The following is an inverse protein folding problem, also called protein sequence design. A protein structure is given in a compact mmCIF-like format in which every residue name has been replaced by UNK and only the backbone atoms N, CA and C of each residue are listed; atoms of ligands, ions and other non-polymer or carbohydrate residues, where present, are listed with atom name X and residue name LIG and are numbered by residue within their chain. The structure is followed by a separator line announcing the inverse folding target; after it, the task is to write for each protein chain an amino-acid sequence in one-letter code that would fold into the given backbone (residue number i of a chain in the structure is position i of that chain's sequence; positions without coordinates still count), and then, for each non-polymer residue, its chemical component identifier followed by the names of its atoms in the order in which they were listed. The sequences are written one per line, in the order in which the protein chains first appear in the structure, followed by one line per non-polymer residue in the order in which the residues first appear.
data_IF_974260458392
#
_entry.id   IF_974260458392
#
_cell.length_a   1.000
_cell.length_b   1.000
_cell.length_c   1.000
_cell.angle_alpha   90.00
_cell.angle_beta   90.00
_cell.angle_gamma   90.00
#
_symmetry.space_group_name_H-M   'P 1'
#
loop_
_entity.id
_entity.type
_entity.pdbx_description
1 polymer ?
#
# COMPACT_ATOMS: atom_id res chain seq x y z
N UNK A 1 -6.13 21.66 1.66
CA UNK A 1 -5.31 22.84 1.86
C UNK A 1 -4.24 21.89 2.45
N UNK A 2 -3.11 21.84 1.14
CA UNK A 2 -1.91 21.44 0.97
C UNK A 2 -1.13 21.66 2.24
N UNK A 3 -0.40 20.35 2.51
CA UNK A 3 0.47 20.03 3.82
C UNK A 3 1.54 21.16 3.15
N UNK A 4 2.30 21.82 4.23
CA UNK A 4 3.39 22.53 4.28
C UNK A 4 4.96 21.75 3.27
N UNK A 5 5.84 22.59 3.05
CA UNK A 5 6.66 22.31 2.80
C UNK A 5 7.51 21.54 3.87
N UNK A 6 8.05 20.36 3.94
CA UNK A 6 9.06 20.11 4.50
C UNK A 6 10.69 20.53 4.10
N UNK A 7 11.38 20.37 5.59
CA UNK A 7 12.52 21.39 5.61
C UNK A 7 13.52 20.08 5.17
N UNK A 8 14.64 20.04 4.71
CA UNK A 8 15.98 18.73 4.36
C UNK A 8 15.91 18.34 5.98
N UNK A 9 16.07 18.94 6.66
CA UNK A 9 16.21 17.89 8.13
C UNK A 9 15.29 17.39 8.48
N UNK A 10 13.57 17.71 8.56
CA UNK A 10 12.31 17.29 8.76
C UNK A 10 12.46 16.39 7.75
N UNK A 11 12.56 15.88 6.62
CA UNK A 11 12.82 14.88 5.60
C UNK A 11 13.71 13.71 6.15
N UNK A 12 15.33 14.09 6.17
CA UNK A 12 16.10 13.23 6.69
C UNK A 12 15.70 12.63 8.24
N UNK A 13 15.09 13.35 9.17
CA UNK A 13 14.59 12.86 10.34
C UNK A 13 13.06 11.92 10.46
N UNK A 14 12.44 12.27 8.84
CA UNK A 14 10.98 11.29 9.01
C UNK A 14 12.18 10.00 8.09
N UNK A 15 13.19 10.33 7.44
CA UNK A 15 13.57 8.82 6.94
C UNK A 15 14.18 8.76 7.46
N UNK A 16 15.14 8.77 8.06
CA UNK A 16 15.94 7.62 9.20
C UNK A 16 14.51 7.01 10.53
N UNK A 17 13.60 7.68 10.47
CA UNK A 17 12.52 7.10 11.72
C UNK A 17 11.57 5.73 10.58
N UNK A 18 11.62 6.54 9.43
CA UNK A 18 10.90 4.99 8.80
C UNK A 18 12.07 3.91 8.41
N UNK A 19 12.66 4.18 8.35
CA UNK A 19 14.18 2.93 8.43
C UNK A 19 14.37 1.99 9.70
N UNK A 20 14.50 2.68 10.76
CA UNK A 20 13.96 2.49 12.17
C UNK A 20 13.08 1.42 12.06
N UNK A 21 12.21 1.92 11.69
CA UNK A 21 10.80 1.14 11.72
C UNK A 21 10.64 -0.46 11.15
N UNK A 22 11.17 0.14 9.77
CA UNK A 22 11.31 -0.74 9.02
C UNK A 22 12.25 -2.08 9.20
N UNK A 23 13.53 -1.81 10.14
CA UNK A 23 14.31 -2.58 10.46
C UNK A 23 14.07 -3.46 11.49
N UNK A 24 13.18 -2.82 12.28
CA UNK A 24 12.51 -3.08 13.18
C UNK A 24 11.22 -4.46 13.17
N UNK A 25 10.64 -3.39 11.83
CA UNK A 25 9.37 -4.79 11.53
C UNK A 25 10.01 -6.02 10.76
N UNK A 26 10.83 -6.14 9.88
CA UNK A 26 11.58 -6.94 9.57
C UNK A 26 12.03 -8.30 10.71
N UNK A 27 12.45 -7.76 11.82
CA UNK A 27 12.96 -8.48 12.60
C UNK A 27 11.76 -9.22 13.56
N UNK A 28 10.80 -8.78 13.83
CA UNK A 28 9.78 -8.76 15.03
C UNK A 28 8.44 -8.99 14.11
N UNK A 29 8.12 -8.78 13.19
CA UNK A 29 6.64 -8.61 12.76
C UNK A 29 6.85 -10.00 11.81
N UNK A 30 6.15 -11.19 11.44
CA UNK A 30 5.78 -12.40 11.13
C UNK A 30 5.46 -12.28 9.43
N UNK A 31 4.56 -11.16 9.84
CA UNK A 31 4.08 -10.53 8.26
C UNK A 31 4.92 -9.95 7.18
N UNK A 32 5.94 -9.52 7.45
CA UNK A 32 7.31 -9.11 6.88
C UNK A 32 8.32 -9.97 6.64
N UNK A 33 8.59 -10.02 5.43
CA UNK A 33 9.71 -10.99 4.71
C UNK A 33 10.88 -10.73 4.11
N UNK A 34 10.40 -9.12 3.32
CA UNK A 34 11.87 -8.62 3.51
C UNK A 34 11.45 -6.93 3.14
N UNK A 35 12.64 -6.01 3.54
CA UNK A 35 12.27 -4.91 3.34
C UNK A 35 13.76 -4.19 2.46
N UNK A 36 13.56 -3.91 1.41
CA UNK A 36 14.51 -3.35 0.43
C UNK A 36 14.18 -2.17 0.19
N UNK A 37 15.21 -1.20 0.11
CA UNK A 37 15.49 0.51 -0.66
C UNK A 37 15.82 0.63 -1.62
N UNK A 38 15.00 1.71 -2.19
CA UNK A 38 15.59 2.20 -3.41
C UNK A 38 16.72 2.76 -3.09
N UNK A 39 17.60 2.48 -4.63
CA UNK A 39 19.29 3.20 -4.80
C UNK A 39 18.82 4.32 -5.67
N UNK A 40 17.89 4.82 -6.19
CA UNK A 40 17.85 6.12 -7.15
C UNK A 40 17.40 6.90 -6.24
N UNK A 41 17.38 8.20 -6.90
CA UNK A 41 17.27 9.88 -6.32
C UNK A 41 15.82 9.64 -5.43
N UNK A 42 15.38 9.15 -5.30
CA UNK A 42 13.82 9.22 -4.56
C UNK A 42 13.68 7.96 -3.57
N UNK A 43 13.76 8.98 -2.57
CA UNK A 43 13.51 8.11 -0.87
C UNK A 43 12.29 6.83 -1.08
N UNK A 44 12.24 5.99 -1.26
CA UNK A 44 11.34 4.53 -1.27
C UNK A 44 11.95 3.36 -0.56
N UNK A 45 11.17 2.97 -0.19
CA UNK A 45 11.20 1.37 0.27
C UNK A 45 10.10 0.53 -0.24
N UNK A 46 10.77 -0.80 0.29
CA UNK A 46 9.80 -1.82 -0.44
C UNK A 46 9.49 -2.96 0.55
N UNK A 47 8.51 -2.82 0.63
CA UNK A 47 8.08 -4.25 2.21
C UNK A 47 7.82 -5.43 1.30
N UNK A 48 7.82 -6.46 1.39
CA UNK A 48 7.72 -7.83 0.98
C UNK A 48 6.58 -8.09 2.36
N UNK A 49 5.45 -8.26 1.72
CA UNK A 49 4.46 -8.84 3.14
C UNK A 49 3.55 -10.23 2.57
N UNK A 50 3.56 -11.35 3.48
CA UNK A 50 2.89 -12.11 3.98
C UNK A 50 1.89 -11.99 3.66
N UNK A 51 0.42 -12.81 2.84
CA UNK A 51 -0.76 -12.68 3.16
C UNK A 51 -1.71 -14.00 3.33
N UNK A 52 -2.95 -14.67 3.50
CA UNK A 52 -3.10 -15.33 3.51
C UNK A 52 -4.37 -15.30 2.17
N UNK A 53 -4.33 -14.94 1.77
CA UNK A 53 -5.07 -14.95 0.69
C UNK A 53 -4.44 -14.60 -0.69
N UNK A 54 -3.93 -13.84 -0.68
CA UNK A 54 -2.59 -13.25 -1.50
C UNK A 54 -0.82 -13.49 -1.04
N UNK A 55 -0.57 -14.65 -1.49
CA UNK A 55 0.58 -15.16 -0.54
C UNK A 55 1.65 -14.41 -0.57
N UNK A 56 1.93 -13.61 -1.33
CA UNK A 56 3.07 -12.72 -1.29
C UNK A 56 2.52 -11.06 -1.77
N UNK A 57 3.17 -9.92 -1.58
CA UNK A 57 2.70 -8.68 -2.15
C UNK A 57 3.77 -7.52 -1.52
N UNK A 58 3.85 -6.77 -2.23
CA UNK A 58 4.55 -5.25 -2.02
C UNK A 58 4.03 -4.35 -1.63
N UNK A 59 4.51 -3.68 -0.36
CA UNK A 59 3.60 -2.18 -0.02
C UNK A 59 5.05 -1.27 -0.69
N UNK A 60 5.08 -0.20 -1.27
CA UNK A 60 6.03 0.86 -1.46
C UNK A 60 5.52 2.29 -0.78
N UNK A 61 6.51 2.00 -0.29
CA UNK A 61 6.93 3.34 0.83
C UNK A 61 7.17 5.00 0.01
N UNK A 62 6.77 5.64 -0.80
CA UNK A 62 7.73 6.68 -1.40
C UNK A 62 7.28 7.75 -0.33
N UNK A 63 8.85 8.22 -0.13
CA UNK A 63 8.91 9.69 0.70
C UNK A 63 9.07 11.12 0.00
N UNK A 64 8.22 11.79 -0.11
CA UNK A 64 7.86 13.04 -1.31
C UNK A 64 8.40 14.01 -0.05
N UNK A 65 8.78 15.22 -0.98
CA UNK A 65 8.63 16.60 -0.14
C UNK A 65 7.58 17.01 0.97
N UNK A 66 6.68 16.61 0.84
CA UNK A 66 5.48 17.36 1.26
C UNK A 66 4.63 16.08 2.20
N UNK A 67 4.29 14.35 1.51
CA UNK A 67 3.94 13.35 1.51
C UNK A 67 4.58 12.68 1.78
N UNK A 68 4.62 11.54 2.63
CA UNK A 68 4.60 9.59 2.61
C UNK A 68 3.25 9.06 1.74
N UNK A 69 3.86 8.92 0.12
CA UNK A 69 2.73 8.28 -0.13
C UNK A 69 3.36 6.83 -0.12
N UNK A 70 1.86 6.04 -0.10
CA UNK A 70 1.82 4.35 0.36
C UNK A 70 1.01 3.40 -0.87
N UNK A 71 1.34 2.77 -1.10
CA UNK A 71 0.27 2.19 -2.34
C UNK A 71 0.80 0.67 -2.15
N UNK A 72 0.32 -0.35 -2.86
CA UNK A 72 0.78 -2.04 -3.35
C UNK A 72 -0.19 -2.22 -4.60
N UNK A 73 0.57 -2.96 -5.22
CA UNK A 73 -0.27 -3.61 -6.68
C UNK A 73 -1.32 -4.53 -5.96
N UNK A 74 -2.58 -4.93 -6.70
CA UNK A 74 -3.19 -5.50 -5.82
C UNK A 74 -3.34 -6.73 -7.10
N UNK A 75 -4.09 -6.79 -7.87
CA UNK A 75 -4.15 -7.53 -9.32
C UNK A 75 -4.46 -7.03 -10.69
N UNK A 76 -4.09 -7.18 -11.71
CA UNK A 76 -4.20 -6.66 -12.85
C UNK A 76 -5.88 -6.32 -13.36
N UNK A 77 -5.93 -5.61 -14.61
CA UNK A 77 -7.53 -5.70 -14.79
C UNK A 77 -8.27 -6.98 -15.01
N UNK A 78 -9.43 -6.71 -14.66
CA UNK A 78 -10.54 -8.13 -14.76
C UNK A 78 -10.62 -8.66 -15.97
N UNK A 79 -10.18 -9.71 -16.91
CA UNK A 79 -10.97 -10.62 -17.55
C UNK A 79 -12.47 -10.71 -18.07
N UNK A 80 -12.95 -10.13 -16.93
CA UNK A 80 -14.18 -10.95 -16.99
C UNK A 80 -15.20 -9.74 -16.12
N UNK A 81 -16.21 -9.82 -15.87
CA UNK A 81 -17.74 -8.88 -15.37
C UNK A 81 -17.04 -7.38 -14.88
N UNK A 82 -16.39 -6.86 -15.73
CA UNK A 82 -15.39 -5.71 -14.98
C UNK A 82 -16.35 -4.70 -14.58
N UNK A 83 -17.54 -4.59 -15.00
CA UNK A 83 -18.66 -3.42 -14.60
C UNK A 83 -18.62 -3.71 -13.11
N UNK A 84 -18.72 -4.94 -13.02
CA UNK A 84 -19.41 -5.69 -11.30
C UNK A 84 -18.01 -5.56 -10.53
N UNK A 85 -17.16 -5.96 -11.04
CA UNK A 85 -16.14 -5.97 -10.48
C UNK A 85 -15.12 -4.65 -9.81
N UNK A 86 -15.19 -3.17 -10.71
CA UNK A 86 -14.79 -1.69 -10.17
C UNK A 86 -15.89 -1.44 -9.53
N UNK A 87 -17.66 -1.83 -10.03
CA UNK A 87 -18.51 -1.55 -8.85
C UNK A 87 -18.13 -2.15 -7.36
N UNK A 88 -17.38 -3.36 -7.42
CA UNK A 88 -17.81 -3.86 -5.79
C UNK A 88 -16.10 -3.27 -5.94
N UNK A 89 -15.13 -2.78 -6.06
CA UNK A 89 -14.22 -2.65 -5.67
C UNK A 89 -14.63 -0.75 -5.14
N UNK A 90 -14.81 -0.02 -6.15
CA UNK A 90 -15.90 1.60 -5.29
C UNK A 90 -16.45 1.46 -4.43
N UNK A 91 -17.24 0.63 -3.83
CA UNK A 91 -18.35 0.19 -2.71
C UNK A 91 -17.38 -0.10 -2.08
N UNK A 92 -16.13 -0.83 -1.76
CA UNK A 92 -14.86 -0.85 -0.59
C UNK A 92 -14.41 0.70 -0.10
N UNK A 93 -14.15 1.12 -0.96
CA UNK A 93 -14.03 2.87 -0.65
C UNK A 93 -14.39 3.37 0.49
N UNK A 94 -15.28 3.41 0.49
CA UNK A 94 -16.45 4.08 1.55
C UNK A 94 -16.15 3.94 2.82
N UNK A 95 -15.25 2.21 2.96
CA UNK A 95 -15.30 1.94 4.41
C UNK A 95 -13.43 1.95 4.62
N UNK A 96 -12.64 2.38 3.81
CA UNK A 96 -11.32 2.71 4.32
C UNK A 96 -11.06 3.99 4.63
N UNK A 97 -10.08 4.29 5.19
CA UNK A 97 -9.78 4.92 6.06
C UNK A 97 -8.21 5.87 5.46
N UNK A 98 -8.15 6.79 4.56
CA UNK A 98 -6.67 6.70 4.47
C UNK A 98 -5.72 5.87 3.69
N UNK A 99 -6.73 5.21 2.68
CA UNK A 99 -6.65 4.14 1.69
C UNK A 99 -7.60 4.37 0.62
N UNK A 100 -7.86 4.05 -0.86
CA UNK A 100 -8.66 3.84 -1.38
C UNK A 100 -7.97 2.96 -2.34
N UNK A 101 -9.40 2.13 -2.98
CA UNK A 101 -8.58 1.40 -4.29
C UNK A 101 -8.66 2.13 -5.74
N UNK A 102 -7.78 2.26 -6.57
CA UNK A 102 -7.19 3.00 -7.90
C UNK A 102 -7.29 2.14 -8.70
N UNK A 103 -7.44 2.76 -9.98
CA UNK A 103 -6.69 2.52 -11.29
C UNK A 103 -5.67 2.64 -12.04
N UNK A 104 -5.16 2.04 -11.88
CA UNK A 104 -3.76 2.12 -12.38
C UNK A 104 -3.61 1.80 -14.05
N UNK A 105 -2.00 2.10 -14.50
CA UNK A 105 -1.82 1.81 -15.82
C UNK A 105 -2.46 0.61 -16.58
N UNK A 106 -2.94 -0.09 -17.42
CA UNK A 106 -3.32 -0.87 -18.11
C UNK A 106 -4.40 -1.52 -17.22
N UNK A 107 -5.67 -0.58 -16.32
CA UNK A 107 -6.55 -0.74 -15.95
C UNK A 107 -6.24 -1.90 -14.21
N UNK A 108 -4.92 -1.86 -13.57
CA UNK A 108 -4.54 -2.87 -13.59
C UNK A 108 -4.89 -2.22 -11.79
N UNK A 109 -5.44 -2.92 -10.85
CA UNK A 109 -5.89 -2.10 -9.37
C UNK A 109 -4.56 -2.30 -8.27
N UNK A 110 -5.07 -1.02 -7.95
CA UNK A 110 -4.11 -0.59 -7.34
C UNK A 110 -4.85 -0.10 -5.73
N UNK A 111 -4.13 -0.30 -4.06
CA UNK A 111 -4.54 0.16 -3.44
C UNK A 111 -3.61 1.08 -2.41
N UNK A 112 -3.73 2.37 -2.68
CA UNK A 112 -2.81 3.66 -2.04
C UNK A 112 -3.28 4.41 -1.31
N UNK A 113 -2.52 5.05 -0.82
CA UNK A 113 -3.04 6.46 0.33
C UNK A 113 -1.92 7.50 0.35
N UNK A 114 -1.46 8.47 1.04
CA UNK A 114 -0.62 9.41 1.47
C UNK A 114 -1.01 9.96 2.94
N UNK A 115 0.20 10.29 3.84
CA UNK A 115 0.32 10.95 5.02
C UNK A 115 1.29 12.26 4.59
N UNK A 116 0.99 13.34 5.20
CA UNK A 116 1.80 14.31 5.14
C UNK A 116 3.24 14.21 6.48
N UNK A 117 4.07 14.55 5.75
CA UNK A 117 5.46 14.18 6.53
C UNK A 117 5.35 14.47 7.76
N UNK A 118 4.99 15.73 8.10
CA UNK A 118 4.39 16.15 9.54
C UNK A 118 3.62 15.00 10.81
N UNK A 119 3.04 13.83 9.97
CA UNK A 119 1.97 13.24 10.28
C UNK A 119 2.48 11.48 10.63
N UNK A 120 3.64 11.63 10.05
CA UNK A 120 4.35 10.08 10.09
C UNK A 120 5.14 9.96 11.35
N UNK A 121 4.19 8.76 12.35
CA UNK A 121 4.60 8.63 13.62
C UNK A 121 5.14 6.57 12.83
N UNK A 122 5.56 5.78 13.88
CA UNK A 122 5.62 4.53 14.06
C UNK A 122 4.10 4.01 13.94
N UNK A 123 3.35 4.54 15.06
CA UNK A 123 2.07 4.34 15.02
C UNK A 123 1.07 4.45 13.51
N UNK A 124 1.28 5.59 12.79
CA UNK A 124 1.07 5.88 11.30
C UNK A 124 1.73 4.56 10.27
N UNK A 125 2.95 4.63 10.82
CA UNK A 125 3.66 3.70 9.87
C UNK A 125 2.90 1.67 10.21
N UNK A 126 2.31 1.81 11.41
CA UNK A 126 1.58 0.28 11.71
C UNK A 126 0.58 0.37 11.55
N UNK A 127 -0.38 1.29 11.52
CA UNK A 127 -1.58 2.02 10.89
C UNK A 127 -1.27 1.81 9.59
N UNK A 128 -0.71 2.13 8.74
CA UNK A 128 -0.34 1.74 7.26
C UNK A 128 -0.27 0.44 6.76
N UNK A 129 0.28 -0.08 7.08
CA UNK A 129 0.74 -1.42 6.86
C UNK A 129 -0.19 -2.67 7.28
N UNK A 130 -1.00 -2.04 8.74
CA UNK A 130 -2.00 -3.13 8.90
C UNK A 130 -3.16 -2.94 7.80
N UNK A 131 -3.66 -1.69 7.59
CA UNK A 131 -4.84 -1.47 6.99
C UNK A 131 -4.92 -1.96 5.42
N UNK A 132 -3.02 -1.71 5.02
CA UNK A 132 -3.12 -2.62 3.89
C UNK A 132 -3.14 -3.67 4.10
N UNK A 133 -2.78 -4.28 4.15
CA UNK A 133 -2.25 -6.02 4.58
C UNK A 133 -4.29 -6.57 4.63
N UNK A 134 -5.18 -5.98 5.78
CA UNK A 134 -6.68 -6.60 6.09
C UNK A 134 -7.15 -5.78 4.50
N UNK A 135 -6.91 -4.68 3.78
CA UNK A 135 -7.43 -4.68 2.83
C UNK A 135 -7.62 -5.45 1.22
N UNK A 136 -6.07 -6.04 1.59
CA UNK A 136 -5.83 -6.33 0.60
C UNK A 136 -6.39 -8.07 0.83
N UNK A 137 -6.51 -8.26 2.13
CA UNK A 137 -6.96 -9.95 2.54
C UNK A 137 -8.30 -9.78 1.81
N UNK A 138 -8.90 -8.77 2.86
CA UNK A 138 -10.51 -8.64 2.32
C UNK A 138 -10.64 -8.25 0.95
N UNK A 139 -10.29 -7.82 0.38
CA UNK A 139 -10.83 -7.96 -1.19
C UNK A 139 -10.27 -9.03 -2.05
N UNK A 140 -9.22 -9.48 -2.03
CA UNK A 140 -8.06 -10.41 -3.22
C UNK A 140 -9.22 -11.46 -3.81
N UNK A 141 -9.65 -12.63 -2.77
CA UNK A 141 -10.47 -13.44 -3.23
C UNK A 141 -11.72 -13.33 -3.64
N UNK A 142 -12.38 -12.73 -3.06
CA UNK A 142 -13.86 -11.95 -3.77
C UNK A 142 -13.92 -11.19 -5.28
N UNK A 143 -12.81 -10.44 -4.85
CA UNK A 143 -12.78 -9.64 -6.61
C UNK A 143 -12.02 -10.61 -7.92
N UNK A 144 -11.18 -11.74 -7.47
CA UNK A 144 -10.55 -12.71 -8.23
C UNK A 144 -11.72 -13.67 -8.61
N UNK A 145 -12.94 -13.65 -7.44
CA UNK A 145 -14.44 -14.87 -8.26
C UNK A 145 -15.25 -13.60 -9.60
N UNK A 146 -15.04 -12.72 -9.17
CA UNK A 146 -16.02 -12.12 -10.32
C UNK A 146 -14.79 -11.76 -11.41
N UNK A 147 -13.89 -10.50 -11.07
CA UNK A 147 -12.36 -10.52 -12.62
C UNK A 147 -12.27 -11.23 -13.32
N UNK A 148 -11.81 -13.01 -12.96
CA UNK A 148 -11.28 -14.34 -13.10
C UNK A 148 -11.81 -15.63 -12.84
N UNK A 149 -13.47 -15.61 -13.37
CA UNK A 149 -14.76 -16.39 -12.94
C UNK A 149 -14.14 -17.65 -13.40
N UNK A 150 -13.51 -17.48 -14.79
CA UNK A 150 -13.50 -18.61 -15.07
C UNK A 150 -11.75 -19.88 -14.84
N UNK A 151 -11.31 -19.13 -13.98
CA UNK A 151 -9.84 -19.54 -13.20
C UNK A 151 -10.21 -20.34 -11.92
N UNK A 152 -12.08 -20.26 -11.55
CA UNK A 152 -12.47 -21.00 -10.37
C UNK A 152 -13.58 -21.97 -10.71
N UNK A 153 -13.61 -23.01 -12.07
CA UNK A 153 -14.73 -23.26 -12.71
C UNK A 153 -14.45 -24.81 -11.92
#
# INVERSE_FOLDING_TARGET
MESPLATPDELAAVEQRIDAWLEQAAESNPLVDAVERSTDDIVRWFVRVLGEEKDVWTAWLTLRQRTLQFETYVMPAPEENEAEFYRQILRRNHKLTGLAFEIGDEDAVFLAGSLPVAAVTEAELDRILGSLWAAVELCFRPALRIGFASRFA
#
